data_IF_693065474859
#
_entry.id   IF_693065474859
#
_cell.length_a   1.000
_cell.length_b   1.000
_cell.length_c   1.000
_cell.angle_alpha   90.00
_cell.angle_beta   90.00
_cell.angle_gamma   90.00
#
_symmetry.space_group_name_H-M   'P 1'
#
loop_
_entity.id
_entity.type
_entity.pdbx_description
1 polymer ?
#
# COMPACT_ATOMS: atom_id res chain seq x y z
N UNK A 1 -12.31 11.28 19.27
CA UNK A 1 -12.30 11.29 17.89
C UNK A 1 -10.97 12.07 17.74
N UNK A 2 -9.85 12.07 16.97
CA UNK A 2 -9.11 12.69 16.65
C UNK A 2 -9.00 12.91 14.96
N UNK A 3 -9.15 14.04 14.87
CA UNK A 3 -8.77 14.83 13.04
C UNK A 3 -7.12 15.45 12.88
N UNK A 4 -6.79 15.09 12.01
CA UNK A 4 -5.69 15.41 11.38
C UNK A 4 -5.62 15.86 9.98
N UNK A 5 -5.70 17.18 9.40
CA UNK A 5 -6.04 17.34 7.76
C UNK A 5 -4.55 17.94 7.78
N UNK A 6 -4.10 17.69 6.81
CA UNK A 6 -2.76 18.04 6.15
C UNK A 6 -3.47 18.43 4.49
N UNK A 7 -2.92 19.56 4.20
CA UNK A 7 -3.03 20.46 2.78
C UNK A 7 -1.48 20.60 1.92
N UNK A 8 -2.29 20.46 0.63
CA UNK A 8 -0.41 20.37 -0.01
C UNK A 8 -1.58 20.69 -1.45
N UNK A 9 -1.26 22.33 -1.76
CA UNK A 9 -1.27 23.16 -2.81
C UNK A 9 0.01 22.55 -3.81
N UNK A 10 -0.15 22.03 -5.56
CA UNK A 10 1.26 22.08 -5.74
C UNK A 10 0.49 23.30 -7.21
N UNK A 11 1.33 23.95 -7.18
CA UNK A 11 1.36 25.58 -8.35
C UNK A 11 2.66 24.93 -9.20
N UNK A 12 2.04 24.95 -10.42
CA UNK A 12 2.87 24.94 -11.60
C UNK A 12 3.67 23.48 -12.01
N UNK A 13 3.50 22.46 -12.76
CA UNK A 13 4.89 21.69 -13.52
C UNK A 13 5.99 20.77 -12.07
N UNK A 14 5.55 20.79 -11.10
CA UNK A 14 6.21 20.10 -10.38
C UNK A 14 6.39 18.42 -10.62
N UNK A 15 7.54 18.05 -10.87
CA UNK A 15 8.05 16.82 -11.34
C UNK A 15 7.89 16.47 -12.70
N UNK A 16 6.96 17.42 -13.10
CA UNK A 16 6.98 16.88 -14.88
C UNK A 16 5.35 16.84 -14.77
N UNK A 17 4.65 16.86 -13.90
CA UNK A 17 3.03 16.77 -13.91
C UNK A 17 2.43 17.66 -14.71
N UNK A 18 1.66 17.90 -15.58
CA UNK A 18 0.74 18.77 -16.08
C UNK A 18 0.15 19.44 -15.01
N UNK A 19 0.09 20.54 -15.05
CA UNK A 19 -0.94 21.46 -14.25
C UNK A 19 -1.33 21.47 -12.72
N UNK A 20 -2.10 22.34 -12.30
CA UNK A 20 -2.42 22.19 -10.67
C UNK A 20 -3.17 21.17 -10.00
N UNK A 21 -2.65 20.57 -9.04
CA UNK A 21 -3.47 20.32 -7.91
C UNK A 21 -3.78 20.36 -6.92
N UNK A 22 -4.94 20.68 -6.27
CA UNK A 22 -5.38 20.93 -4.46
C UNK A 22 -5.87 19.61 -4.25
N UNK A 23 -4.46 19.25 -3.25
CA UNK A 23 -4.77 17.77 -2.63
C UNK A 23 -4.85 18.13 -1.05
N UNK A 24 -5.96 16.69 -0.43
CA UNK A 24 -5.54 16.77 0.69
C UNK A 24 -5.57 15.80 1.59
N UNK A 25 -5.14 15.18 2.90
CA UNK A 25 -5.06 13.97 3.39
C UNK A 25 -5.56 14.15 4.87
N UNK A 26 -6.51 13.30 5.17
CA UNK A 26 -7.29 13.60 6.74
C UNK A 26 -6.99 12.31 7.36
N UNK A 27 -6.36 12.20 8.34
CA UNK A 27 -6.09 11.14 9.07
C UNK A 27 -7.02 11.16 10.05
N UNK A 28 -7.91 10.55 10.81
CA UNK A 28 -8.95 10.19 11.90
C UNK A 28 -8.53 8.88 12.43
N UNK A 29 -8.65 9.28 14.09
CA UNK A 29 -8.86 7.90 15.35
C UNK A 29 -9.65 7.89 15.93
N UNK A 30 -10.12 6.85 15.57
CA UNK A 30 -11.63 6.73 16.09
C UNK A 30 -11.55 5.83 17.08
N UNK A 31 -12.16 5.12 18.40
CA UNK A 31 -12.20 3.82 19.17
C UNK A 31 -13.17 2.85 18.00
N UNK A 32 -12.40 1.46 18.56
CA UNK A 32 -11.63 1.71 19.57
C UNK A 32 -10.30 1.28 19.29
N UNK A 33 -9.93 1.17 18.45
CA UNK A 33 -8.48 1.11 17.10
C UNK A 33 -8.26 1.05 16.03
N UNK A 34 -9.11 2.25 15.55
CA UNK A 34 -9.48 2.53 13.80
C UNK A 34 -8.36 3.54 13.73
N UNK A 35 -7.56 3.86 12.74
CA UNK A 35 -6.66 4.97 11.82
C UNK A 35 -7.38 4.34 10.67
N UNK A 36 -8.08 5.54 10.05
CA UNK A 36 -8.94 5.90 9.05
C UNK A 36 -8.40 6.97 8.33
N UNK A 37 -7.84 6.82 6.78
CA UNK A 37 -7.44 8.03 6.14
C UNK A 37 -8.12 8.47 4.69
N UNK A 38 -8.60 9.74 4.70
CA UNK A 38 -9.00 10.33 3.56
C UNK A 38 -8.56 10.88 2.55
N UNK A 39 -8.00 10.77 1.57
CA UNK A 39 -7.32 11.52 0.35
C UNK A 39 -8.26 12.08 -0.66
N UNK A 40 -8.39 13.15 -0.81
CA UNK A 40 -9.04 13.49 -1.88
C UNK A 40 -7.93 14.69 -2.77
N UNK A 41 -8.38 15.21 -3.87
CA UNK A 41 -7.66 15.86 -4.85
C UNK A 41 -8.74 16.85 -5.79
N UNK A 42 -8.27 17.50 -6.13
CA UNK A 42 -9.07 18.38 -7.12
C UNK A 42 -7.97 19.00 -8.40
N UNK A 43 -8.32 18.40 -9.80
CA UNK A 43 -7.33 19.03 -11.01
C UNK A 43 -7.90 20.42 -11.24
N UNK A 44 -6.90 21.44 -11.07
CA UNK A 44 -7.47 22.73 -11.19
C UNK A 44 -7.66 23.61 -12.66
N UNK A 45 -6.66 22.81 -13.66
CA UNK A 45 -6.73 23.82 -14.71
C UNK A 45 -6.23 22.94 -16.11
N UNK A 46 -5.58 21.61 -15.84
CA UNK A 46 -5.27 20.63 -17.05
C UNK A 46 -5.44 19.33 -16.78
N UNK A 47 -5.72 18.84 -17.55
CA UNK A 47 -5.64 17.04 -17.72
C UNK A 47 -4.49 16.58 -16.55
N UNK A 48 -4.42 15.58 -15.90
CA UNK A 48 -3.68 15.66 -14.41
C UNK A 48 -3.57 13.71 -14.29
N UNK A 49 -2.84 12.99 -14.45
CA UNK A 49 -2.99 11.62 -13.85
C UNK A 49 -2.43 11.80 -11.89
N UNK A 50 -3.52 10.94 -11.57
CA UNK A 50 -3.64 11.18 -9.92
C UNK A 50 -3.59 9.88 -8.95
N UNK A 51 -2.80 9.48 -8.55
CA UNK A 51 -2.78 8.56 -8.22
C UNK A 51 -2.00 8.31 -6.52
N UNK A 52 -2.80 8.25 -5.59
CA UNK A 52 -2.57 8.93 -4.55
C UNK A 52 -2.66 7.53 -3.05
N UNK A 53 -0.91 7.21 -2.71
CA UNK A 53 -0.90 5.93 -2.02
C UNK A 53 -0.47 6.55 -0.58
N UNK A 54 -0.73 5.44 0.70
CA UNK A 54 -0.32 5.44 1.71
C UNK A 54 1.26 4.59 1.68
N UNK A 55 2.30 4.89 2.25
CA UNK A 55 3.67 3.84 2.55
C UNK A 55 4.24 3.84 3.79
N UNK A 56 3.33 3.18 4.76
CA UNK A 56 3.67 2.93 6.10
C UNK A 56 4.18 1.69 6.26
N UNK A 57 5.37 1.58 6.69
CA UNK A 57 6.01 0.04 7.49
C UNK A 57 5.00 -0.37 8.18
N UNK A 58 4.62 -1.44 8.50
CA UNK A 58 4.11 -2.29 9.40
C UNK A 58 4.83 -3.54 10.07
N UNK A 59 5.42 -3.10 11.52
CA UNK A 59 5.92 -4.85 12.01
C UNK A 59 5.16 -4.65 13.66
N UNK A 60 4.13 -5.38 13.39
CA UNK A 60 3.10 -6.15 14.34
C UNK A 60 3.98 -6.52 15.64
N UNK A 61 4.85 -7.17 15.20
CA UNK A 61 6.33 -7.71 16.42
C UNK A 61 6.83 -6.59 17.60
N UNK A 62 5.88 -5.38 17.18
CA UNK A 62 6.71 -4.12 17.82
C UNK A 62 8.04 -3.94 17.01
N UNK A 63 8.88 -2.60 17.27
CA UNK A 63 10.00 -2.22 17.37
C UNK A 63 11.28 -3.54 17.61
N UNK A 64 12.33 -2.94 16.89
CA UNK A 64 12.76 -4.43 17.20
C UNK A 64 13.03 -5.93 17.37
N UNK A 65 11.58 -5.99 17.22
CA UNK A 65 11.33 -7.52 16.75
C UNK A 65 11.90 -8.31 15.97
N UNK A 66 12.51 -7.87 14.74
CA UNK A 66 13.07 -8.76 14.26
C UNK A 66 12.56 -8.63 12.11
N UNK A 67 12.35 -9.66 11.96
CA UNK A 67 11.73 -9.87 10.47
C UNK A 67 9.79 -10.03 10.64
N UNK A 68 9.42 -9.72 9.72
CA UNK A 68 8.08 -10.11 9.54
C UNK A 68 7.52 -10.95 8.60
N UNK A 69 8.59 -12.04 8.25
CA UNK A 69 8.23 -13.47 7.53
C UNK A 69 7.60 -14.22 8.18
N UNK A 70 7.53 -14.45 9.62
CA UNK A 70 6.78 -15.16 10.76
C UNK A 70 4.81 -14.66 10.57
N UNK A 71 4.99 -13.15 10.36
CA UNK A 71 3.61 -12.96 10.12
C UNK A 71 2.38 -13.58 9.23
N UNK A 72 1.49 -13.95 9.32
CA UNK A 72 0.23 -14.45 8.87
C UNK A 72 -0.19 -13.47 8.12
N UNK A 73 -0.52 -13.30 6.61
CA UNK A 73 -1.42 -12.40 5.92
C UNK A 73 -2.19 -13.35 5.18
N UNK A 74 -3.37 -13.01 5.02
CA UNK A 74 -4.28 -13.15 4.04
C UNK A 74 -4.98 -11.55 3.15
N UNK A 75 -5.06 -12.29 1.84
CA UNK A 75 -5.30 -10.92 0.82
C UNK A 75 -6.53 -11.48 -0.06
N UNK A 76 -7.58 -11.08 -0.04
CA UNK A 76 -8.71 -11.15 -0.82
C UNK A 76 -8.52 -10.56 -1.95
N UNK A 77 -7.77 -11.24 -3.08
CA UNK A 77 -7.42 -10.62 -4.26
C UNK A 77 -7.29 -11.94 -5.06
N UNK A 78 -7.82 -12.07 -6.02
CA UNK A 78 -7.74 -13.04 -7.63
C UNK A 78 -6.76 -12.89 -8.39
N UNK A 79 -6.44 -11.55 -8.40
CA UNK A 79 -5.20 -11.77 -9.51
C UNK A 79 -4.39 -10.22 -9.25
N UNK A 80 -3.05 -10.78 -9.93
CA UNK A 80 -2.08 -9.67 -9.91
C UNK A 80 -1.59 -8.90 -11.23
N UNK A 81 -0.64 -7.84 -11.28
CA UNK A 81 -0.17 -7.08 -12.29
C UNK A 81 1.13 -7.84 -12.37
N UNK A 82 1.28 -8.45 -13.85
CA UNK A 82 2.72 -8.77 -14.20
C UNK A 82 4.13 -7.86 -14.08
N UNK A 83 4.62 -8.04 -13.54
CA UNK A 83 5.60 -7.30 -13.63
C UNK A 83 7.00 -7.67 -14.13
N UNK A 84 8.25 -7.30 -15.36
CA UNK A 84 8.98 -7.47 -16.08
C UNK A 84 10.47 -7.98 -14.94
N UNK A 85 11.65 -7.77 -15.26
CA UNK A 85 12.62 -8.08 -14.63
C UNK A 85 13.06 -6.62 -13.82
N UNK A 86 12.56 -5.52 -14.15
CA UNK A 86 12.89 -4.53 -13.92
C UNK A 86 11.79 -3.71 -13.00
N UNK A 87 10.97 -4.97 -12.80
CA UNK A 87 9.83 -4.35 -11.58
C UNK A 87 8.59 -3.71 -12.21
N UNK A 88 8.70 -3.52 -13.41
CA UNK A 88 7.68 -2.74 -14.06
C UNK A 88 6.52 -3.50 -14.68
N UNK A 89 5.25 -2.56 -14.70
CA UNK A 89 3.97 -3.45 -15.21
C UNK A 89 3.94 -3.36 -17.04
N UNK A 90 5.41 -3.40 -17.59
CA UNK A 90 5.42 -3.08 -19.09
C UNK A 90 4.22 -3.73 -20.16
N UNK A 91 3.85 -4.99 -19.73
CA UNK A 91 3.25 -6.41 -20.16
C UNK A 91 1.61 -5.29 -20.11
N UNK A 92 1.28 -4.90 -19.46
CA UNK A 92 -0.30 -4.45 -19.05
C UNK A 92 -1.07 -5.84 -18.76
N UNK A 93 -0.42 -7.15 -18.05
CA UNK A 93 -0.88 -7.75 -18.42
C UNK A 93 -1.31 -8.15 -16.60
N UNK A 94 -2.78 -8.93 -16.23
CA UNK A 94 -3.14 -9.31 -15.62
C UNK A 94 -2.99 -10.82 -15.11
N UNK A 95 -2.44 -11.21 -14.51
CA UNK A 95 -2.78 -12.84 -14.13
C UNK A 95 -3.13 -13.42 -12.80
N UNK A 96 -3.84 -14.54 -13.00
CA UNK A 96 -4.46 -15.60 -11.73
C UNK A 96 -3.65 -14.91 -10.30
N UNK A 97 -3.63 -14.80 -9.12
CA UNK A 97 -2.79 -15.52 -8.31
C UNK A 97 -2.82 -17.14 -7.80
N UNK A 98 -3.60 -17.78 -8.10
CA UNK A 98 -4.07 -19.16 -8.21
C UNK A 98 -3.02 -19.97 -8.58
N UNK A 99 -2.21 -20.85 -7.65
CA UNK A 99 -1.06 -21.73 -7.81
C UNK A 99 0.35 -20.61 -8.26
N UNK A 100 0.15 -19.46 -8.08
CA UNK A 100 1.70 -18.71 -7.59
C UNK A 100 2.15 -18.71 -6.05
N UNK A 101 3.23 -18.28 -6.01
CA UNK A 101 3.66 -17.72 -4.68
C UNK A 101 2.98 -16.30 -3.73
N UNK A 102 2.55 -15.59 -5.33
CA UNK A 102 1.44 -14.53 -4.90
C UNK A 102 0.32 -14.88 -3.70
N UNK A 103 -0.23 -16.16 -3.77
CA UNK A 103 -1.54 -16.61 -3.48
C UNK A 103 -1.32 -16.66 -2.02
N UNK A 104 -2.15 -15.25 -1.53
CA UNK A 104 -2.79 -15.42 0.03
C UNK A 104 -4.19 -15.06 0.14
N UNK A 105 -4.81 -16.29 -0.62
CA UNK A 105 -6.42 -16.17 -0.49
C UNK A 105 -6.45 -16.85 0.76
N UNK A 106 -5.41 -17.57 1.06
CA UNK A 106 -6.07 -18.34 2.74
C UNK A 106 -4.92 -17.81 3.60
N UNK A 107 -5.22 -17.18 4.51
CA UNK A 107 -4.27 -16.92 5.42
C UNK A 107 -2.29 -17.94 5.24
N UNK A 108 -1.44 -17.09 5.42
CA UNK A 108 0.05 -18.15 5.25
C UNK A 108 0.73 -17.08 5.40
N UNK A 109 2.00 -17.85 6.02
CA UNK A 109 3.47 -16.63 6.81
C UNK A 109 3.31 -16.18 5.29
N UNK A 110 4.00 -14.88 5.56
CA UNK A 110 4.73 -13.60 4.78
C UNK A 110 6.12 -14.65 3.79
N UNK A 111 6.66 -15.38 4.84
CA UNK A 111 8.21 -16.06 4.37
C UNK A 111 7.55 -16.92 3.89
N UNK A 112 6.93 -17.70 4.09
CA UNK A 112 6.04 -18.81 3.27
C UNK A 112 7.13 -19.54 1.65
N UNK A 113 6.56 -18.17 1.01
CA UNK A 113 6.64 -18.44 -0.48
C UNK A 113 7.89 -17.52 -1.09
N UNK A 114 8.39 -16.72 0.15
CA UNK A 114 8.93 -15.20 -0.54
C UNK A 114 10.25 -15.63 -1.31
N UNK A 115 11.16 -16.68 -1.05
CA UNK A 115 12.08 -16.82 -2.37
C UNK A 115 11.71 -17.47 -3.45
N UNK A 116 10.85 -17.83 -4.08
CA UNK A 116 10.12 -17.72 -5.09
C UNK A 116 9.45 -16.68 -5.50
N UNK A 117 9.50 -15.35 -4.98
CA UNK A 117 8.78 -14.30 -5.38
C UNK A 117 9.60 -13.18 -6.41
N UNK A 118 9.10 -13.05 -7.61
CA UNK A 118 9.77 -11.89 -8.26
C UNK A 118 8.67 -10.99 -8.62
N UNK A 119 8.50 -9.90 -8.01
CA UNK A 119 7.50 -9.14 -7.60
C UNK A 119 6.22 -9.05 -7.76
N UNK A 120 5.34 -8.90 -6.66
CA UNK A 120 3.86 -8.96 -6.66
C UNK A 120 3.28 -8.63 -5.42
N UNK A 121 1.78 -7.60 -5.65
CA UNK A 121 0.89 -6.52 -5.14
C UNK A 121 -0.43 -6.60 -4.76
N UNK A 122 -0.74 -7.19 -3.64
CA UNK A 122 -2.19 -8.00 -2.88
C UNK A 122 -2.91 -7.19 -2.01
N UNK A 123 -3.99 -7.55 -1.03
CA UNK A 123 -5.32 -6.61 -0.28
C UNK A 123 -5.28 -7.84 0.93
N UNK A 124 -5.14 -6.48 1.98
CA UNK A 124 -4.48 -7.48 3.01
C UNK A 124 -5.10 -7.24 4.68
N UNK A 125 -5.31 -8.40 5.04
CA UNK A 125 -5.37 -8.92 6.79
C UNK A 125 -4.28 -10.03 6.72
N UNK A 126 -3.50 -8.86 8.04
CA UNK A 126 -2.15 -9.56 8.44
C UNK A 126 -2.55 -9.96 10.36
N UNK A 127 -2.00 -11.06 10.71
CA UNK A 127 -2.02 -11.52 11.99
C UNK A 127 -0.53 -12.11 12.60
N UNK A 128 -0.06 -11.72 13.79
CA UNK A 128 0.81 -12.72 14.49
C UNK A 128 0.81 -13.56 15.09
N UNK A 129 1.10 -14.91 15.32
CA UNK A 129 0.90 -15.82 15.93
C UNK A 129 2.43 -16.57 16.32
N UNK A 130 3.02 -15.98 17.78
CA UNK A 130 3.24 -16.77 19.05
C UNK A 130 4.11 -15.52 20.00
N UNK A 131 3.91 -15.75 21.41
CA UNK A 131 4.00 -14.85 22.67
C UNK A 131 2.91 -13.74 23.13
N UNK A 132 2.02 -14.24 24.37
CA UNK A 132 1.23 -13.71 25.08
C UNK A 132 0.43 -12.32 24.94
N UNK A 133 0.44 -11.52 23.40
CA UNK A 133 -0.50 -11.20 22.88
C UNK A 133 -0.81 -11.38 21.35
N UNK A 134 -1.56 -11.40 20.90
CA UNK A 134 -2.07 -11.76 19.40
C UNK A 134 -2.62 -10.33 19.03
N UNK A 135 -1.35 -9.64 18.32
CA UNK A 135 -2.21 -8.73 17.43
C UNK A 135 -2.32 -8.75 16.35
N UNK A 136 -3.42 -8.17 15.79
CA UNK A 136 -3.99 -7.81 14.48
C UNK A 136 -4.25 -7.00 13.50
N UNK A 137 -4.47 -6.64 11.95
CA UNK A 137 -4.72 -5.60 11.72
C UNK A 137 -5.35 -5.98 10.05
N UNK A 138 -6.69 -5.37 10.11
CA UNK A 138 -7.19 -5.42 9.27
C UNK A 138 -7.14 -4.31 7.66
N UNK A 139 -7.05 -4.06 7.37
CA UNK A 139 -6.75 -2.71 5.92
C UNK A 139 -7.91 -3.12 5.07
N UNK A 140 -8.98 -2.15 4.47
CA UNK A 140 -9.80 -2.17 3.62
C UNK A 140 -10.09 -0.53 3.19
N UNK A 141 -9.93 -0.72 1.85
CA UNK A 141 -9.84 0.52 0.74
C UNK A 141 -11.03 0.37 -0.52
N UNK A 142 -11.01 1.88 -0.82
CA UNK A 142 -11.46 2.00 -1.62
C UNK A 142 -11.15 1.63 -3.18
N UNK A 143 -9.94 1.63 -3.16
CA UNK A 143 -8.82 1.68 -4.55
C UNK A 143 -8.89 -0.04 -4.80
N UNK A 144 -8.38 -0.15 -6.09
CA UNK A 144 -8.67 -1.01 -7.21
C UNK A 144 -7.82 -2.03 -6.74
N UNK A 145 -6.31 -1.69 -6.43
CA UNK A 145 -5.18 -2.55 -6.16
C UNK A 145 -4.22 -2.56 -4.73
N UNK A 146 -3.16 -2.81 -4.79
CA UNK A 146 -2.34 -2.71 -3.36
C UNK A 146 -1.09 -3.35 -3.98
N UNK A 147 -0.53 -2.76 -3.26
CA UNK A 147 1.42 -2.83 -3.39
C UNK A 147 1.51 -3.77 -1.93
N UNK A 148 2.15 -4.77 -1.91
CA UNK A 148 2.69 -5.27 -1.06
C UNK A 148 4.47 -5.58 -1.00
N UNK A 149 4.75 -4.61 -0.03
CA UNK A 149 6.96 -4.65 -0.22
C UNK A 149 6.81 -5.15 1.55
N UNK A 150 8.00 -6.20 1.41
CA UNK A 150 8.39 -6.73 2.52
C UNK A 150 9.78 -5.96 2.92
N UNK A 151 9.88 -4.92 2.52
CA UNK A 151 11.11 -4.29 2.84
C UNK A 151 12.14 -4.68 2.50
N UNK A 152 12.11 -5.24 1.46
CA UNK A 152 13.73 -6.07 1.01
C UNK A 152 14.87 -5.50 1.34
N UNK A 153 14.87 -4.30 0.75
CA UNK A 153 16.53 -3.80 0.55
C UNK A 153 16.67 -2.96 1.78
N UNK A 154 15.90 -2.62 2.95
CA UNK A 154 16.61 -2.38 3.95
C UNK A 154 17.90 -2.71 3.94
N UNK A 155 19.48 -1.79 4.47
CA UNK A 155 20.39 -2.94 5.16
C UNK A 155 21.08 -1.43 5.65
N UNK A 156 20.65 -2.01 7.20
CA UNK A 156 21.29 -1.86 8.48
C UNK A 156 20.90 -0.50 8.53
N UNK A 157 19.57 0.26 8.26
CA UNK A 157 18.85 1.43 8.34
C UNK A 157 18.54 2.02 9.76
N UNK A 158 19.10 2.73 10.13
CA UNK A 158 19.03 3.01 11.62
C UNK A 158 17.70 3.80 11.92
N UNK A 159 16.94 3.18 13.03
CA UNK A 159 15.23 2.74 13.18
C UNK A 159 15.04 3.98 14.25
N UNK A 160 13.78 3.86 14.37
CA UNK A 160 13.52 4.90 15.94
C UNK A 160 14.32 4.16 17.06
N UNK A 161 14.59 4.69 17.92
CA UNK A 161 15.44 4.42 19.08
C UNK A 161 16.50 3.65 19.27
N UNK A 162 17.29 4.19 18.03
CA UNK A 162 18.77 3.22 17.78
C UNK A 162 18.21 1.61 17.53
N UNK A 163 17.32 1.50 17.01
CA UNK A 163 17.42 0.22 16.57
C UNK A 163 17.16 -0.11 15.18
N UNK A 164 18.47 -1.15 14.45
CA UNK A 164 18.73 -0.92 13.54
C UNK A 164 17.55 -1.96 12.44
N UNK A 165 17.20 -1.94 11.42
CA UNK A 165 16.23 -2.53 10.35
C UNK A 165 16.99 -3.06 9.09
N UNK A 166 16.91 -4.19 9.21
CA UNK A 166 17.52 -4.73 8.18
C UNK A 166 16.34 -5.41 6.83
N UNK A 167 16.80 -6.38 6.14
CA UNK A 167 15.54 -7.24 5.23
C UNK A 167 14.44 -7.14 5.98
N UNK A 168 13.09 -7.30 5.37
CA UNK A 168 12.45 -7.76 5.78
C UNK A 168 11.76 -7.31 7.55
N UNK A 169 12.53 -6.33 7.42
CA UNK A 169 11.77 -6.15 9.25
C UNK A 169 10.55 -5.30 9.15
N UNK A 170 10.12 -5.08 8.21
CA UNK A 170 8.39 -4.56 7.74
C UNK A 170 7.80 -4.91 6.58
N UNK A 171 6.31 -4.75 6.48
CA UNK A 171 5.86 -4.50 5.59
C UNK A 171 5.04 -3.80 5.21
N UNK A 172 4.94 -3.09 3.74
CA UNK A 172 3.77 -2.01 3.44
C UNK A 172 2.84 -3.01 2.72
N UNK A 173 1.69 -1.79 2.93
CA UNK A 173 0.12 -1.97 2.35
C UNK A 173 -0.15 -1.15 1.29
N UNK A 174 0.10 -0.78 -0.24
CA UNK A 174 0.02 0.87 -0.86
C UNK A 174 -1.55 0.28 -1.20
N UNK A 175 -2.69 0.61 -0.91
CA UNK A 175 -3.64 0.59 -1.86
C UNK A 175 -3.54 1.65 -2.65
N UNK A 176 -4.15 1.68 -4.11
CA UNK A 176 -4.03 2.39 -5.22
C UNK A 176 -4.81 2.36 -6.47
N UNK A 177 -4.79 2.98 -7.21
CA UNK A 177 -4.62 2.59 -8.47
C UNK A 177 -3.63 1.63 -9.43
N UNK A 178 -4.08 0.96 -10.34
CA UNK A 178 -3.10 0.56 -11.06
C UNK A 178 -1.82 1.12 -11.47
N UNK A 179 -0.51 0.30 -10.84
CA UNK A 179 0.60 1.16 -11.19
C UNK A 179 0.73 1.05 -12.81
N UNK A 180 1.56 2.54 -13.66
CA UNK A 180 1.77 2.39 -14.91
C UNK A 180 0.04 3.04 -15.75
N UNK A 181 -0.99 2.81 -15.18
CA UNK A 181 -2.38 2.94 -15.77
C UNK A 181 -2.39 4.25 -16.80
N UNK A 182 -1.91 5.04 -16.89
CA UNK A 182 -1.30 6.30 -18.00
C UNK A 182 -0.83 5.52 -18.97
N UNK A 183 0.29 4.61 -19.09
CA UNK A 183 0.64 4.04 -20.40
C UNK A 183 -0.27 2.85 -20.84
N UNK A 184 -1.00 2.22 -20.15
CA UNK A 184 -1.63 0.96 -19.85
C UNK A 184 -3.70 1.23 -20.37
N UNK A 185 -3.72 1.46 -21.72
CA UNK A 185 -5.35 1.62 -22.04
C UNK A 185 -6.69 1.06 -20.95
N UNK A 186 -6.04 -0.52 -20.99
CA UNK A 186 -6.72 -1.55 -20.77
C UNK A 186 -6.57 -1.35 -18.72
N UNK A 187 -6.04 -0.65 -18.06
CA UNK A 187 -6.17 -0.97 -17.04
C UNK A 187 -7.22 1.09 -16.74
N UNK A 188 -8.01 0.80 -15.60
CA UNK A 188 -8.76 1.77 -15.04
C UNK A 188 -8.18 2.90 -15.10
N UNK A 189 -8.42 4.12 -15.58
CA UNK A 189 -7.67 5.12 -15.68
C UNK A 189 -7.46 5.59 -14.27
N UNK A 190 -6.21 6.54 -14.19
CA UNK A 190 -5.89 7.33 -13.16
C UNK A 190 -5.71 8.73 -13.67
N UNK A 191 -6.44 9.21 -14.59
CA UNK A 191 -6.49 10.15 -15.12
C UNK A 191 -7.81 11.37 -15.08
N UNK A 192 -7.66 12.53 -14.58
CA UNK A 192 -8.79 13.75 -14.06
C UNK A 192 -8.35 14.31 -14.62
N UNK A 193 -9.55 14.94 -15.27
CA UNK A 193 -10.42 16.55 -15.80
C UNK A 193 -10.42 17.80 -14.85
N UNK A 194 -10.21 18.86 -15.36
CA UNK A 194 -10.38 19.91 -14.18
C UNK A 194 -11.60 19.74 -14.02
N UNK A 195 -12.20 20.08 -12.55
CA UNK A 195 -13.03 19.82 -11.55
C UNK A 195 -13.35 18.80 -11.52
N UNK A 196 -12.74 17.71 -11.56
CA UNK A 196 -12.80 16.01 -11.37
C UNK A 196 -12.53 15.99 -10.01
N UNK A 197 -13.10 15.38 -9.07
CA UNK A 197 -12.33 14.75 -7.98
C UNK A 197 -11.88 13.45 -7.98
N UNK A 198 -10.11 12.90 -6.96
CA UNK A 198 -10.06 11.63 -6.98
C UNK A 198 -10.33 11.89 -5.14
N UNK A 199 -10.66 10.52 -4.77
CA UNK A 199 -11.01 10.18 -3.46
C UNK A 199 -10.72 8.59 -3.60
N UNK A 200 -9.30 8.67 -2.21
CA UNK A 200 -9.00 7.34 -1.83
C UNK A 200 -9.29 7.08 -0.03
N UNK A 201 -10.35 6.29 0.35
CA UNK A 201 -10.58 6.30 1.70
C UNK A 201 -9.53 4.69 1.63
N UNK A 202 -9.25 4.12 3.03
CA UNK A 202 -8.95 3.58 3.58
C UNK A 202 -8.94 3.82 5.17
N UNK A 203 -8.95 2.33 5.43
CA UNK A 203 -9.25 2.32 7.13
C UNK A 203 -8.13 0.89 7.46
N UNK A 204 -7.92 1.18 8.86
CA UNK A 204 -6.80 0.18 9.59
C UNK A 204 -7.53 0.24 11.18
N UNK A 205 -7.80 -1.18 10.77
CA UNK A 205 -8.55 -1.43 12.48
C UNK A 205 -7.38 -2.27 12.86
N UNK A 206 -7.17 -2.26 13.90
CA UNK A 206 -6.44 -3.02 14.90
C UNK A 206 -7.18 -3.90 16.14
N UNK A 207 -6.48 -5.32 16.70
CA UNK A 207 -7.20 -5.74 17.12
C UNK A 207 -5.63 -6.45 18.51
N UNK A 208 -6.02 -6.55 19.37
CA UNK A 208 -4.84 -7.26 20.69
C UNK A 208 -5.40 -8.49 21.08
#
# INVERSE_FOLDING_TARGET
MYSLNNHIRNNKLRAGFPGDLDAYVTHRLSSPYVLGMHMNATVLNKVTPVNLLQHTYWNLGRQGSGDVLGHTLQLFVSRYIVVDEERLPSSGRVAPVAGTPLDFRAPAPIGARIGQVTGGRPRARVRRGLRRVRRAMELWANQPAVHLYTANWLNNTEGKAGKVYGPHSSFCLETQGYPDAVNHHEFPSQTLRPGQVYNHDMLFKFSF
#
